data_IF_147653295918
#
_entry.id   IF_147653295918
#
_cell.length_a   1.000
_cell.length_b   1.000
_cell.length_c   1.000
_cell.angle_alpha   90.00
_cell.angle_beta   90.00
_cell.angle_gamma   90.00
#
_symmetry.space_group_name_H-M   'P 1'
#
loop_
_entity.id
_entity.type
_entity.pdbx_description
1 polymer ?
#
# COMPACT_ATOMS: atom_id res chain seq x y z
N UNK A 1 18.23 -28.05 -39.72
CA UNK A 1 17.47 -27.87 -39.10
C UNK A 1 18.00 -28.22 -37.37
N UNK A 2 18.07 -26.88 -36.27
CA UNK A 2 16.38 -26.37 -36.16
C UNK A 2 16.32 -27.03 -34.85
N UNK A 3 16.58 -25.47 -33.69
CA UNK A 3 16.60 -25.73 -32.39
C UNK A 3 15.71 -25.57 -31.95
N UNK A 4 14.33 -26.18 -31.43
CA UNK A 4 13.27 -25.44 -31.43
C UNK A 4 13.23 -25.63 -29.85
N UNK A 5 13.68 -24.72 -29.46
CA UNK A 5 12.96 -23.67 -27.95
C UNK A 5 12.05 -24.83 -26.85
N UNK A 6 12.85 -24.55 -25.76
CA UNK A 6 12.40 -24.82 -24.78
C UNK A 6 11.20 -23.63 -24.45
N UNK A 7 10.57 -24.67 -24.87
CA UNK A 7 8.25 -23.93 -24.35
C UNK A 7 8.66 -23.23 -23.37
N UNK A 8 8.93 -22.03 -22.35
CA UNK A 8 8.30 -21.19 -21.52
C UNK A 8 7.23 -21.77 -20.93
N UNK A 9 7.17 -22.99 -20.02
CA UNK A 9 5.72 -23.01 -19.22
C UNK A 9 5.34 -21.57 -18.30
N UNK A 10 4.11 -21.19 -19.32
CA UNK A 10 3.45 -20.40 -18.96
C UNK A 10 2.63 -20.96 -18.07
N UNK A 11 2.70 -20.61 -16.43
CA UNK A 11 1.95 -21.45 -15.01
C UNK A 11 0.54 -20.16 -15.47
N UNK A 12 -0.31 -20.55 -16.55
CA UNK A 12 -1.79 -20.03 -16.45
C UNK A 12 -2.28 -21.21 -15.55
N UNK A 13 -2.44 -21.05 -14.03
CA UNK A 13 -3.67 -21.12 -13.32
C UNK A 13 -3.21 -20.20 -11.37
N UNK A 14 -4.02 -19.12 -11.70
CA UNK A 14 -4.50 -19.10 -10.25
C UNK A 14 -6.19 -18.19 -10.46
N UNK A 15 -7.03 -19.52 -10.81
CA UNK A 15 -8.59 -19.40 -10.52
C UNK A 15 -9.17 -18.23 -9.25
N UNK A 16 -9.50 -17.13 -9.25
CA UNK A 16 -9.71 -16.74 -8.28
C UNK A 16 -9.04 -15.60 -7.57
N UNK A 17 -8.40 -15.94 -6.92
CA UNK A 17 -7.37 -14.97 -6.03
C UNK A 17 -7.54 -13.35 -6.74
N UNK A 18 -8.48 -12.86 -5.55
CA UNK A 18 -8.97 -10.87 -5.84
C UNK A 18 -7.45 -10.39 -5.30
N UNK A 19 -6.89 -9.95 -6.28
CA UNK A 19 -5.41 -8.84 -5.82
C UNK A 19 -6.38 -7.64 -4.84
N UNK A 20 -5.81 -8.07 -2.99
CA UNK A 20 -6.28 -7.16 -1.98
C UNK A 20 -5.56 -5.47 -2.57
N UNK A 21 -4.39 -5.47 -3.47
CA UNK A 21 -3.85 -4.10 -3.81
C UNK A 21 -4.33 -3.82 -5.10
N UNK A 22 -5.29 -4.45 -5.73
CA UNK A 22 -6.17 -4.00 -6.52
C UNK A 22 -7.25 -2.45 -6.27
N UNK A 23 -6.74 -1.70 -5.81
CA UNK A 23 -7.14 -0.68 -5.18
C UNK A 23 -7.01 0.78 -5.71
N UNK A 24 -7.63 1.30 -6.26
CA UNK A 24 -7.13 2.41 -6.43
C UNK A 24 -6.87 4.03 -5.57
N UNK A 25 -5.93 5.20 -5.64
CA UNK A 25 -5.76 5.65 -4.84
C UNK A 25 -6.68 7.29 -4.83
N UNK A 26 -7.88 7.12 -5.85
CA UNK A 26 -8.96 7.62 -5.76
C UNK A 26 -10.75 7.01 -5.54
N UNK A 27 -11.22 7.49 -5.51
CA UNK A 27 -12.65 6.95 -5.73
C UNK A 27 -13.55 6.73 -4.59
N UNK A 28 -14.77 6.23 -4.47
CA UNK A 28 -15.06 5.65 -3.33
C UNK A 28 -14.96 5.49 -2.09
N UNK A 29 -15.73 6.17 -0.62
CA UNK A 29 -14.83 5.32 0.62
C UNK A 29 -13.58 5.86 1.10
N UNK A 30 -13.19 7.00 0.56
CA UNK A 30 -12.43 7.82 1.09
C UNK A 30 -12.35 8.21 2.28
N UNK A 31 -11.92 8.59 3.11
CA UNK A 31 -12.06 9.24 4.34
C UNK A 31 -10.87 10.38 4.66
N UNK A 32 -9.80 10.03 4.45
CA UNK A 32 -8.26 11.11 3.86
C UNK A 32 -7.60 10.72 3.59
N UNK A 33 -6.83 11.99 2.77
CA UNK A 33 -5.73 11.35 1.76
C UNK A 33 -4.94 12.40 1.63
N UNK A 34 -3.74 12.05 2.06
CA UNK A 34 -2.53 13.45 1.93
C UNK A 34 -1.21 12.65 1.34
N UNK A 35 -0.30 13.83 0.53
CA UNK A 35 0.75 13.21 0.40
C UNK A 35 1.87 13.40 1.76
N UNK A 36 2.39 12.87 2.45
CA UNK A 36 3.68 12.43 3.47
C UNK A 36 5.19 12.07 3.38
N UNK A 37 5.61 12.74 4.38
CA UNK A 37 7.21 12.39 4.38
C UNK A 37 6.90 10.74 5.07
N UNK A 38 7.23 10.29 4.67
CA UNK A 38 6.79 8.73 5.08
C UNK A 38 8.43 7.88 5.26
N UNK A 39 8.64 7.44 7.07
CA UNK A 39 10.11 6.66 7.31
C UNK A 39 9.74 5.23 7.65
N UNK A 40 10.04 4.50 6.83
CA UNK A 40 9.81 3.08 7.18
C UNK A 40 10.81 2.30 8.19
N UNK A 41 10.35 1.08 8.40
CA UNK A 41 11.96 0.13 9.14
C UNK A 41 13.19 0.05 8.49
N UNK A 42 13.32 0.81 7.19
CA UNK A 42 14.71 0.93 6.63
C UNK A 42 15.11 2.10 7.06
N UNK A 43 14.54 2.96 7.96
CA UNK A 43 14.80 4.46 8.15
C UNK A 43 15.06 5.29 7.30
N UNK A 44 14.68 5.38 5.58
CA UNK A 44 15.04 6.13 4.76
C UNK A 44 13.55 6.52 4.62
N UNK A 45 13.79 8.12 3.93
CA UNK A 45 12.68 8.83 4.32
C UNK A 45 12.11 8.91 2.93
N UNK A 46 10.89 8.79 2.20
CA UNK A 46 10.09 8.51 0.95
C UNK A 46 9.12 9.62 1.61
N UNK A 47 8.44 10.11 -0.21
CA UNK A 47 7.38 10.85 0.00
C UNK A 47 6.33 10.01 -0.71
N UNK A 48 5.21 9.68 0.04
CA UNK A 48 3.99 8.75 -0.21
C UNK A 48 2.72 9.17 -0.31
N UNK A 49 2.20 8.95 -1.23
CA UNK A 49 0.66 9.58 -0.98
C UNK A 49 -0.25 8.28 0.00
N UNK A 50 -0.92 8.86 0.80
CA UNK A 50 -1.42 7.89 1.90
C UNK A 50 -3.27 7.92 1.74
N UNK A 51 -3.87 7.16 2.12
CA UNK A 51 -5.40 6.70 1.96
C UNK A 51 -5.49 6.11 2.90
N UNK A 52 -6.35 6.54 4.01
CA UNK A 52 -7.56 6.31 4.65
C UNK A 52 -9.13 6.00 4.28
N UNK A 53 -9.55 4.62 4.16
CA UNK A 53 -10.52 4.15 3.71
C UNK A 53 -11.70 3.75 4.58
N UNK A 54 -13.28 4.11 4.59
CA UNK A 54 -13.81 3.38 5.45
C UNK A 54 -14.20 1.63 5.61
N UNK A 55 -13.31 1.33 5.08
CA UNK A 55 -13.16 -0.10 5.28
C UNK A 55 -11.56 -0.20 6.50
N UNK A 56 -11.56 0.82 7.00
CA UNK A 56 -10.80 0.63 8.20
C UNK A 56 -9.03 0.46 7.47
N UNK A 57 -8.99 0.99 6.38
CA UNK A 57 -7.82 0.38 5.79
C UNK A 57 -6.99 1.30 5.64
N UNK A 58 -5.03 1.60 5.85
CA UNK A 58 -4.48 2.80 5.34
C UNK A 58 -3.61 1.70 4.05
N UNK A 59 -3.93 2.67 2.83
CA UNK A 59 -3.31 2.44 1.61
C UNK A 59 -2.09 3.36 1.19
N UNK A 60 -0.90 2.72 0.38
CA UNK A 60 0.18 3.96 -0.04
C UNK A 60 0.30 3.19 -1.22
N UNK A 61 0.82 5.03 -1.61
CA UNK A 61 0.77 5.39 -3.42
C UNK A 61 1.89 5.90 -3.82
N UNK A 62 2.27 5.48 -5.05
CA UNK A 62 3.66 6.89 -5.40
C UNK A 62 3.09 8.32 -5.74
N UNK A 63 1.48 8.53 -6.44
CA UNK A 63 0.86 9.39 -6.32
C UNK A 63 -0.45 9.21 -6.20
N UNK A 64 -1.36 10.20 -6.56
CA UNK A 64 -2.93 10.10 -6.15
C UNK A 64 -3.36 9.46 -7.74
N UNK A 65 -2.46 9.40 -9.02
CA UNK A 65 -3.36 8.71 -9.65
C UNK A 65 -3.00 6.85 -9.96
N UNK A 66 -2.25 6.82 -9.29
CA UNK A 66 -2.14 5.10 -9.11
C UNK A 66 -3.21 4.62 -8.90
N UNK A 67 -3.47 3.35 -9.63
CA UNK A 67 -4.47 2.27 -9.75
C UNK A 67 -4.60 1.26 -8.82
N UNK A 68 -3.23 1.17 -8.18
CA UNK A 68 -2.97 -0.25 -6.94
C UNK A 68 -2.11 0.47 -6.06
N UNK A 69 -2.42 -0.12 -4.88
CA UNK A 69 -1.49 0.57 -3.80
C UNK A 69 -0.82 -0.57 -3.63
N UNK A 70 0.64 0.23 -3.14
CA UNK A 70 2.06 -0.40 -2.73
C UNK A 70 2.23 -1.58 -1.59
N UNK A 71 1.16 -0.98 -0.49
CA UNK A 71 0.91 -1.94 0.49
C UNK A 71 -0.57 -0.92 1.47
N UNK A 72 -0.78 -2.23 2.29
CA UNK A 72 -2.25 -1.87 3.25
C UNK A 72 -1.92 -2.00 4.59
N UNK A 73 -1.85 -1.43 5.19
CA UNK A 73 -2.48 -1.93 6.98
C UNK A 73 -3.84 -1.96 7.49
N UNK A 74 -4.19 -2.59 7.77
CA UNK A 74 -5.43 -2.53 8.93
C UNK A 74 -5.25 -1.45 9.88
N UNK A 75 -6.36 -0.63 10.31
CA UNK A 75 -5.94 0.42 11.31
C UNK A 75 -6.50 -0.44 13.01
N UNK A 76 -7.42 -1.35 13.31
CA UNK A 76 -7.56 -1.68 14.02
C UNK A 76 -6.54 -2.65 14.74
N UNK A 77 -6.66 -2.00 15.97
CA UNK A 77 -5.44 -2.60 17.28
C UNK A 77 -4.26 -2.00 16.83
N UNK A 78 -3.60 -0.67 16.00
CA UNK A 78 -2.49 0.03 15.55
C UNK A 78 -2.85 0.75 16.77
N UNK A 79 -1.61 1.36 17.26
CA UNK A 79 -1.43 2.42 18.11
C UNK A 79 -1.03 3.75 17.68
N UNK A 80 -1.06 4.97 17.65
CA UNK A 80 -1.19 6.52 17.09
C UNK A 80 -0.11 6.96 18.46
N UNK A 81 1.07 7.32 18.08
CA UNK A 81 1.79 8.23 19.18
C UNK A 81 2.32 9.40 18.41
N UNK A 82 2.00 10.66 18.71
CA UNK A 82 2.82 11.85 18.45
C UNK A 82 3.99 11.99 18.94
N UNK A 83 4.76 12.26 17.95
CA UNK A 83 6.31 11.97 18.27
C UNK A 83 6.47 14.18 18.64
N UNK A 84 7.47 13.92 19.44
CA UNK A 84 7.57 15.71 19.86
C UNK A 84 8.81 16.26 18.66
N UNK A 85 8.39 15.75 17.32
CA UNK A 85 8.40 16.63 16.24
C UNK A 85 7.19 17.32 15.64
N UNK A 86 7.48 18.28 14.87
CA UNK A 86 6.18 18.72 14.77
C UNK A 86 5.66 18.08 13.26
N UNK A 87 4.04 18.26 13.44
CA UNK A 87 3.56 17.47 12.00
C UNK A 87 4.31 16.05 12.04
N UNK A 88 4.66 15.50 12.95
CA UNK A 88 5.13 13.84 12.61
C UNK A 88 4.26 13.22 14.02
N UNK A 89 3.98 12.01 13.37
CA UNK A 89 2.95 10.56 14.56
C UNK A 89 3.94 9.49 14.13
N UNK A 90 4.06 8.19 14.88
CA UNK A 90 4.24 7.17 14.33
C UNK A 90 2.80 6.56 14.79
N UNK A 91 2.96 5.64 13.63
CA UNK A 91 1.85 4.43 13.60
C UNK A 91 2.60 3.37 13.83
N UNK A 92 1.95 2.34 14.36
CA UNK A 92 2.81 0.77 14.74
C UNK A 92 1.47 -0.12 15.19
N UNK A 93 1.52 -1.05 15.10
CA UNK A 93 0.89 -2.45 14.61
C UNK A 93 1.26 -3.01 16.46
N UNK A 94 -0.54 -2.89 17.40
CA UNK A 94 -0.32 -2.92 18.82
C UNK A 94 0.18 -4.14 19.32
N UNK A 95 0.58 -4.42 20.44
CA UNK A 95 1.07 -5.81 21.19
C UNK A 95 -0.10 -6.66 21.57
#
# INVERSE_FOLDING_TARGET
MGFESVRRSTSAQSNGRTNVLAVPAQGKGILHASRVKFRGSLGKVFERYFVVRNDFCLYSYNSCDDDCALAMLPLPGCEVKLCGERFTFSLRVGS
#
